data_IF_873759725032
#
_entry.id   IF_873759725032
#
_cell.length_a   1.000
_cell.length_b   1.000
_cell.length_c   1.000
_cell.angle_alpha   90.00
_cell.angle_beta   90.00
_cell.angle_gamma   90.00
#
_symmetry.space_group_name_H-M   'P 1'
#
loop_
_entity.id
_entity.type
_entity.pdbx_description
1 polymer ?
#
# COMPACT_ATOMS: atom_id res chain seq x y z
N UNK A 1 3.27 10.77 -35.64
CA UNK A 1 4.41 12.40 -35.71
C UNK A 1 6.06 12.26 -36.22
N UNK A 2 6.49 11.63 -35.16
CA UNK A 2 7.93 11.80 -35.34
C UNK A 2 8.16 10.95 -37.09
N UNK A 3 7.76 9.64 -37.09
CA UNK A 3 7.52 9.28 -39.02
C UNK A 3 7.11 10.37 -40.04
N UNK A 4 6.05 10.82 -39.24
CA UNK A 4 5.21 11.58 -40.28
C UNK A 4 6.43 13.11 -40.59
N UNK A 5 7.37 13.60 -39.49
CA UNK A 5 8.15 14.45 -39.91
C UNK A 5 9.48 14.13 -40.50
N UNK A 6 9.90 12.80 -40.25
CA UNK A 6 10.46 12.08 -41.23
C UNK A 6 10.56 11.99 -42.92
N UNK A 7 9.23 11.90 -43.03
CA UNK A 7 8.63 12.08 -44.73
C UNK A 7 8.66 12.67 -45.00
N UNK A 8 7.81 14.22 -44.22
CA UNK A 8 7.31 15.03 -44.76
C UNK A 8 8.22 16.31 -44.87
N UNK A 9 8.97 16.37 -43.98
CA UNK A 9 9.74 17.40 -43.35
C UNK A 9 9.03 18.57 -42.77
N UNK A 10 7.66 18.27 -42.10
CA UNK A 10 6.57 19.38 -41.67
C UNK A 10 7.06 19.10 -40.21
N UNK A 11 7.84 20.51 -39.27
CA UNK A 11 8.10 20.12 -37.69
C UNK A 11 6.76 20.63 -37.57
N UNK A 12 5.76 21.00 -37.81
CA UNK A 12 4.19 21.56 -37.14
C UNK A 12 3.59 20.79 -36.00
N UNK A 13 3.84 19.10 -36.66
CA UNK A 13 3.22 18.15 -36.03
C UNK A 13 3.66 17.70 -35.00
N UNK A 14 5.05 18.10 -34.67
CA UNK A 14 6.19 17.68 -33.30
C UNK A 14 6.07 19.23 -32.56
N UNK A 15 5.22 20.09 -32.67
CA UNK A 15 5.61 21.27 -31.26
C UNK A 15 4.72 20.63 -30.01
N UNK A 16 4.00 20.12 -30.47
CA UNK A 16 2.60 19.73 -28.96
C UNK A 16 3.98 18.34 -28.20
N UNK A 17 5.01 17.97 -28.99
CA UNK A 17 5.68 16.76 -28.13
C UNK A 17 6.94 17.51 -27.66
N UNK A 18 7.26 18.73 -28.20
CA UNK A 18 8.34 19.64 -27.73
C UNK A 18 7.71 20.26 -26.33
N UNK A 19 6.90 20.89 -26.47
CA UNK A 19 6.12 21.46 -25.32
C UNK A 19 5.54 20.58 -24.34
N UNK A 20 5.44 19.18 -24.56
CA UNK A 20 4.88 18.43 -23.38
C UNK A 20 6.36 17.94 -23.01
N UNK A 21 7.43 17.49 -23.50
CA UNK A 21 8.74 17.42 -23.13
C UNK A 21 9.20 18.66 -22.15
N UNK A 22 9.20 19.47 -22.88
CA UNK A 22 9.53 20.85 -21.83
C UNK A 22 9.04 20.91 -20.63
N UNK A 23 7.43 20.63 -20.40
CA UNK A 23 7.17 20.56 -19.38
C UNK A 23 7.42 19.37 -18.52
N UNK A 24 7.74 18.21 -19.26
CA UNK A 24 8.40 17.00 -18.41
C UNK A 24 9.63 16.89 -17.90
N UNK A 25 10.80 17.51 -18.75
CA UNK A 25 11.52 18.14 -17.62
C UNK A 25 12.05 18.88 -16.90
N UNK A 26 11.51 20.52 -16.48
CA UNK A 26 10.76 21.28 -15.50
C UNK A 26 10.52 20.38 -14.81
N UNK A 27 9.42 19.35 -14.60
CA UNK A 27 8.46 18.57 -13.28
C UNK A 27 9.52 18.23 -13.13
N UNK A 28 10.71 17.06 -13.72
CA UNK A 28 11.78 16.49 -13.29
C UNK A 28 12.28 16.91 -12.48
N UNK A 29 13.06 18.63 -12.94
CA UNK A 29 14.23 19.12 -12.16
C UNK A 29 13.56 20.15 -10.96
N UNK A 30 12.36 19.96 -11.03
CA UNK A 30 11.48 20.18 -9.79
C UNK A 30 11.30 18.99 -8.85
N UNK A 31 11.28 17.95 -9.21
CA UNK A 31 11.40 16.67 -7.93
C UNK A 31 12.39 16.51 -7.93
N UNK A 32 13.43 16.70 -8.23
CA UNK A 32 14.84 16.08 -8.14
C UNK A 32 15.68 17.32 -6.99
N UNK A 33 14.83 18.89 -7.24
CA UNK A 33 15.17 19.68 -6.15
C UNK A 33 14.39 19.63 -5.09
N UNK A 34 13.22 18.73 -4.99
CA UNK A 34 12.42 18.33 -4.20
C UNK A 34 12.31 17.28 -2.90
N UNK A 35 13.40 16.42 -3.92
CA UNK A 35 13.87 15.06 -3.11
C UNK A 35 15.47 15.40 -2.31
N UNK A 36 16.47 16.55 -3.06
CA UNK A 36 17.18 16.84 -2.78
C UNK A 36 17.35 17.19 -1.15
N UNK A 37 15.85 18.69 -1.37
CA UNK A 37 15.71 19.00 -0.14
C UNK A 37 15.21 18.29 0.95
N UNK A 38 14.31 17.44 0.45
CA UNK A 38 14.37 16.46 1.56
C UNK A 38 15.42 15.21 2.57
N UNK A 39 15.88 15.07 1.74
CA UNK A 39 17.05 14.24 1.29
C UNK A 39 18.51 14.79 2.24
N UNK A 40 18.34 16.28 1.83
CA UNK A 40 19.16 17.12 2.89
C UNK A 40 18.38 17.69 3.83
N UNK A 41 17.55 16.84 4.78
CA UNK A 41 16.79 17.61 6.04
C UNK A 41 16.57 19.14 5.84
N UNK A 42 15.89 19.61 5.14
CA UNK A 42 15.01 20.57 4.79
C UNK A 42 13.79 20.79 5.34
N UNK A 43 13.37 19.49 5.85
CA UNK A 43 12.24 19.30 6.03
C UNK A 43 11.37 20.32 7.28
N UNK A 44 10.31 20.90 6.80
CA UNK A 44 9.37 21.87 7.61
C UNK A 44 9.80 23.20 8.00
N UNK A 45 11.04 23.27 7.08
CA UNK A 45 11.60 24.27 6.93
C UNK A 45 11.24 25.70 5.78
N UNK A 46 11.76 26.87 5.54
CA UNK A 46 10.90 27.83 4.74
C UNK A 46 10.80 27.38 3.65
N UNK A 47 11.80 26.58 2.75
CA UNK A 47 11.90 26.22 1.44
C UNK A 47 11.32 24.67 1.03
N UNK A 48 10.86 24.01 2.20
CA UNK A 48 10.01 22.84 2.25
C UNK A 48 8.91 22.71 3.93
N UNK A 49 8.34 23.12 3.24
CA UNK A 49 6.96 22.88 4.59
C UNK A 49 6.52 21.29 4.26
N UNK A 50 5.88 21.06 5.67
CA UNK A 50 5.59 20.13 5.98
C UNK A 50 4.22 19.81 5.18
N UNK A 51 3.89 18.30 4.48
CA UNK A 51 2.68 18.19 3.77
C UNK A 51 1.58 18.18 4.81
N UNK A 52 0.48 18.39 4.05
CA UNK A 52 -0.32 18.74 4.66
C UNK A 52 -1.63 17.81 4.37
N UNK A 53 -1.68 16.60 4.02
CA UNK A 53 -2.33 15.46 3.43
C UNK A 53 -1.75 14.55 3.99
N UNK A 54 -2.80 13.26 5.13
CA UNK A 54 -2.28 12.16 5.57
C UNK A 54 -1.67 11.24 4.80
N UNK A 55 -1.55 11.12 3.88
CA UNK A 55 -1.25 10.24 3.03
C UNK A 55 0.24 10.27 2.01
N UNK A 56 -0.24 11.64 1.87
CA UNK A 56 1.26 12.15 1.82
C UNK A 56 2.53 12.43 2.89
N UNK A 57 1.96 12.85 4.25
CA UNK A 57 2.74 12.73 5.30
C UNK A 57 3.33 11.59 5.50
N UNK A 58 2.22 9.95 5.48
CA UNK A 58 2.78 9.00 5.61
C UNK A 58 3.53 8.00 3.97
N UNK A 59 3.45 8.81 3.08
CA UNK A 59 4.18 8.17 1.93
C UNK A 59 5.60 8.91 1.90
N UNK A 60 5.56 10.01 1.95
CA UNK A 60 6.53 10.83 2.82
C UNK A 60 7.59 10.23 3.76
N UNK A 61 7.19 9.71 4.59
CA UNK A 61 7.63 9.33 5.77
C UNK A 61 8.29 8.07 5.77
N UNK A 62 7.20 7.04 5.17
CA UNK A 62 8.40 5.72 4.61
C UNK A 62 9.21 5.51 3.67
N UNK A 63 8.84 6.82 3.12
CA UNK A 63 10.32 6.52 2.19
C UNK A 63 11.68 7.31 2.47
N UNK A 64 11.81 8.15 3.00
CA UNK A 64 12.56 8.87 3.91
C UNK A 64 13.16 7.66 5.06
N UNK A 65 12.15 6.76 5.84
CA UNK A 65 12.42 5.76 6.73
C UNK A 65 13.72 4.80 5.74
N UNK A 66 12.88 4.66 4.57
CA UNK A 66 13.66 3.56 3.34
C UNK A 66 14.82 4.37 3.08
N UNK A 67 15.61 5.45 3.13
CA UNK A 67 16.22 6.16 2.64
C UNK A 67 17.42 6.53 3.84
N UNK A 68 17.22 5.98 4.78
CA UNK A 68 17.62 5.99 6.35
C UNK A 68 17.54 7.34 6.99
N UNK A 69 16.58 8.08 6.64
CA UNK A 69 16.67 9.18 7.24
C UNK A 69 15.49 9.11 8.44
N UNK A 70 15.65 8.49 9.00
CA UNK A 70 14.52 8.30 10.42
C UNK A 70 14.20 9.50 10.92
N UNK A 71 14.77 10.13 11.39
CA UNK A 71 14.54 11.47 11.77
C UNK A 71 13.41 11.98 11.17
N UNK A 72 13.35 12.60 9.71
CA UNK A 72 12.50 13.03 9.06
C UNK A 72 11.33 12.29 8.88
N UNK A 73 11.48 11.43 9.01
CA UNK A 73 10.40 10.33 8.91
C UNK A 73 9.33 11.01 10.41
N UNK A 74 9.93 10.44 10.99
CA UNK A 74 9.67 10.21 12.64
C UNK A 74 8.60 11.74 12.52
N UNK A 75 9.34 12.96 12.74
CA UNK A 75 8.62 14.11 12.16
C UNK A 75 7.75 13.87 11.74
N UNK A 76 7.74 13.54 10.23
CA UNK A 76 6.16 12.83 9.69
C UNK A 76 5.01 12.57 10.47
N UNK A 77 5.77 10.91 10.86
CA UNK A 77 4.33 10.19 11.70
C UNK A 77 3.83 11.02 12.70
N UNK A 78 5.08 12.01 13.66
CA UNK A 78 3.99 12.65 14.75
C UNK A 78 3.06 13.55 13.95
N UNK A 79 3.47 13.86 12.77
CA UNK A 79 2.55 14.87 12.25
C UNK A 79 0.99 13.71 11.83
N UNK A 80 1.26 13.12 11.71
CA UNK A 80 0.16 11.94 11.21
C UNK A 80 -0.48 11.47 12.03
N UNK A 81 -0.15 11.20 13.33
CA UNK A 81 -0.64 10.91 14.69
C UNK A 81 -1.96 12.05 14.90
N UNK A 82 -2.87 11.67 14.77
CA UNK A 82 -3.96 12.85 14.93
C UNK A 82 -5.02 12.80 14.11
N UNK A 83 -4.61 12.40 12.53
CA UNK A 83 -5.01 12.60 11.18
C UNK A 83 -6.45 10.73 11.31
N UNK A 84 -7.09 10.66 11.17
CA UNK A 84 -8.73 9.66 10.87
C UNK A 84 -7.76 9.09 9.46
N UNK A 85 -6.97 7.44 9.82
CA UNK A 85 -7.08 7.04 8.84
C UNK A 85 -7.89 6.83 7.34
N UNK A 86 -7.46 7.07 6.47
CA UNK A 86 -8.28 6.55 4.92
C UNK A 86 -7.74 4.72 5.00
N UNK A 87 -9.16 4.28 4.77
CA UNK A 87 -8.86 3.27 3.81
C UNK A 87 -7.44 3.03 3.14
N UNK A 88 -7.70 3.85 2.12
CA UNK A 88 -6.92 3.82 0.86
C UNK A 88 -5.18 3.82 1.52
N UNK A 89 -4.74 4.40 2.45
CA UNK A 89 -3.72 3.87 3.16
C UNK A 89 -3.34 3.73 4.54
N UNK A 90 -4.45 2.80 4.35
CA UNK A 90 -4.26 2.14 6.41
C UNK A 90 -3.48 0.96 5.89
N UNK A 91 -3.33 0.46 5.09
CA UNK A 91 -2.37 -1.20 4.67
C UNK A 91 -0.69 -0.93 4.81
N UNK A 92 -0.46 0.56 4.08
CA UNK A 92 1.25 0.40 4.77
C UNK A 92 1.43 1.07 6.08
N UNK A 93 0.25 2.08 6.31
CA UNK A 93 0.80 2.34 8.07
C UNK A 93 0.31 1.29 8.65
N UNK A 94 -0.15 0.02 8.98
CA UNK A 94 -0.69 -0.85 9.72
C UNK A 94 0.88 -1.70 9.25
N UNK A 95 1.68 -2.20 8.02
CA UNK A 95 2.76 -2.76 7.91
C UNK A 95 3.96 -1.84 8.78
N UNK A 96 3.90 -0.63 8.85
CA UNK A 96 5.05 0.55 9.27
C UNK A 96 4.66 -0.23 11.20
N UNK A 97 3.31 -0.04 11.71
CA UNK A 97 3.12 -0.12 13.21
C UNK A 97 3.52 -1.96 13.67
N UNK A 98 3.24 -2.68 12.42
CA UNK A 98 3.39 -4.11 13.10
C UNK A 98 5.10 -4.31 12.57
N UNK A 99 5.92 -3.56 12.35
CA UNK A 99 7.60 -3.00 11.80
C UNK A 99 7.74 -2.60 13.67
N UNK A 100 7.40 -1.88 13.73
CA UNK A 100 7.47 -0.72 15.26
C UNK A 100 7.06 -1.94 16.55
N UNK A 101 6.32 -2.90 16.17
CA UNK A 101 5.87 -3.95 17.29
C UNK A 101 4.68 -3.09 17.95
N UNK A 102 3.93 -2.00 17.10
CA UNK A 102 2.24 -1.33 17.78
C UNK A 102 1.57 -2.33 17.13
N UNK A 103 0.99 -3.50 17.50
CA UNK A 103 0.23 -4.28 17.18
C UNK A 103 -1.00 -3.85 17.50
N UNK A 104 -1.65 -3.30 18.53
CA UNK A 104 -2.79 -2.97 18.70
C UNK A 104 -3.51 -2.10 17.48
N UNK A 105 -2.37 -0.89 16.68
CA UNK A 105 -2.71 0.38 16.01
C UNK A 105 -2.89 -0.73 14.88
N UNK A 106 -2.31 -2.02 14.88
CA UNK A 106 -2.26 -2.39 13.04
C UNK A 106 -3.31 -3.19 12.73
N UNK A 107 -3.93 -3.94 14.24
CA UNK A 107 -4.89 -4.74 14.33
C UNK A 107 -6.22 -4.05 13.66
N UNK A 108 -6.41 -2.40 14.69
CA UNK A 108 -7.48 -1.73 14.25
C UNK A 108 -7.22 -1.12 12.62
N UNK A 109 -6.35 -0.94 12.15
CA UNK A 109 -6.04 -0.23 10.81
C UNK A 109 -6.65 -1.53 9.77
N UNK A 110 -5.67 -2.53 10.07
CA UNK A 110 -6.32 -3.80 9.20
C UNK A 110 -7.96 -4.10 9.34
N UNK A 111 -8.89 -4.03 10.55
CA UNK A 111 -10.21 -4.08 10.42
C UNK A 111 -10.75 -2.86 10.06
N UNK A 112 -10.25 -1.65 9.77
CA UNK A 112 -10.28 -0.28 8.97
C UNK A 112 -10.48 -0.72 7.52
N UNK A 113 -9.66 -1.11 6.68
CA UNK A 113 -9.37 -1.72 5.59
C UNK A 113 -10.41 -3.20 4.90
N UNK A 114 -10.59 -3.82 6.07
CA UNK A 114 -11.43 -5.22 5.81
C UNK A 114 -13.10 -5.01 5.61
N UNK A 115 -13.51 -4.34 6.70
CA UNK A 115 -14.33 -3.36 6.53
C UNK A 115 -14.81 -2.69 5.37
N UNK A 116 -13.92 -2.07 5.26
CA UNK A 116 -14.19 -0.89 3.85
C UNK A 116 -14.44 -1.91 2.33
N UNK A 117 -13.35 -2.92 2.68
CA UNK A 117 -13.05 -3.71 1.49
C UNK A 117 -14.74 -5.10 1.32
N UNK A 118 -15.47 -5.20 2.46
CA UNK A 118 -16.63 -6.13 2.02
C UNK A 118 -17.39 -4.98 1.49
N UNK A 119 -17.72 -4.16 1.05
CA UNK A 119 -18.73 -3.15 -0.21
C UNK A 119 -17.75 -3.92 -0.95
N UNK A 120 -16.75 -4.18 -1.80
CA UNK A 120 -16.15 -4.79 -3.07
C UNK A 120 -15.82 -5.94 -3.65
N UNK A 121 -16.73 -6.93 -3.24
CA UNK A 121 -16.35 -8.08 -3.93
C UNK A 121 -14.79 -8.60 -4.65
N UNK A 122 -14.17 -7.37 -5.34
CA UNK A 122 -13.08 -7.76 -5.93
C UNK A 122 -11.70 -7.13 -5.09
N UNK A 123 -12.32 -6.23 -3.97
CA UNK A 123 -11.22 -5.99 -3.18
C UNK A 123 -10.08 -6.91 -2.41
N UNK A 124 -8.82 -6.25 -2.07
CA UNK A 124 -7.65 -7.22 -1.62
C UNK A 124 -8.16 -7.95 -0.41
N UNK A 125 -7.86 -9.14 -0.01
CA UNK A 125 -7.96 -9.91 1.42
C UNK A 125 -6.25 -9.65 2.07
N UNK A 126 -5.78 -8.94 1.60
CA UNK A 126 -4.50 -8.58 2.31
C UNK A 126 -4.57 -8.03 3.85
N UNK A 127 -5.41 -7.62 4.48
CA UNK A 127 -5.81 -7.14 5.24
C UNK A 127 -6.83 -8.48 6.32
N UNK A 128 -7.36 -8.91 5.86
CA UNK A 128 -7.90 -10.59 6.19
C UNK A 128 -6.93 -11.29 6.25
N UNK A 129 -5.81 -11.63 5.80
CA UNK A 129 -4.50 -12.36 5.59
C UNK A 129 -3.75 -11.82 6.85
N UNK A 130 -3.53 -10.35 7.16
CA UNK A 130 -3.01 -10.19 8.33
C UNK A 130 -2.95 -10.39 9.55
N UNK A 131 -4.62 -10.30 10.00
CA UNK A 131 -5.99 -10.21 11.09
C UNK A 131 -5.27 -11.85 11.37
N UNK A 132 -5.68 -12.82 10.00
CA UNK A 132 -5.62 -13.95 10.15
C UNK A 132 -4.26 -14.64 11.27
N UNK A 133 -3.33 -14.02 10.75
CA UNK A 133 -1.55 -14.25 11.26
C UNK A 133 -1.53 -14.01 12.70
N UNK A 134 -2.21 -12.19 12.68
CA UNK A 134 -2.18 -12.02 14.45
C UNK A 134 -3.10 -12.57 14.93
N UNK A 135 -4.14 -13.15 14.71
CA UNK A 135 -4.95 -13.94 15.71
C UNK A 135 -4.52 -15.10 15.80
N UNK A 136 -3.91 -16.00 14.61
CA UNK A 136 -3.45 -17.33 14.75
C UNK A 136 -1.97 -17.67 15.81
N UNK A 137 -0.97 -16.20 15.46
CA UNK A 137 0.06 -16.59 16.10
C UNK A 137 0.08 -15.49 17.40
N UNK A 138 -0.19 -14.42 17.66
CA UNK A 138 -0.07 -13.77 18.81
C UNK A 138 -1.12 -13.85 19.58
N UNK A 139 -2.84 -13.93 19.17
CA UNK A 139 -3.41 -13.47 19.99
C UNK A 139 -3.98 -15.52 20.53
N UNK A 140 -3.43 -16.21 19.80
CA UNK A 140 -4.01 -17.59 20.14
C UNK A 140 -5.64 -17.64 19.59
N UNK A 141 -6.32 -16.70 19.23
CA UNK A 141 -7.75 -16.62 19.01
C UNK A 141 -7.38 -17.58 17.77
N UNK A 142 -7.71 -18.97 17.48
CA UNK A 142 -7.91 -19.68 16.33
C UNK A 142 -9.35 -19.36 15.49
N UNK A 143 -10.39 -19.10 16.67
CA UNK A 143 -11.82 -18.76 15.62
C UNK A 143 -11.72 -17.58 15.40
N UNK A 144 -11.47 -16.63 15.65
CA UNK A 144 -11.18 -15.16 14.34
C UNK A 144 -10.41 -15.34 13.41
N UNK A 145 -8.86 -16.33 13.81
CA UNK A 145 -8.08 -15.93 12.70
C UNK A 145 -9.04 -17.01 11.57
N UNK A 146 -9.60 -18.21 11.67
CA UNK A 146 -10.00 -18.74 11.09
C UNK A 146 -10.96 -17.93 10.15
N UNK A 147 -12.20 -17.16 10.65
CA UNK A 147 -13.14 -16.68 10.13
C UNK A 147 -12.20 -15.32 9.20
N UNK A 148 -11.37 -14.61 9.55
CA UNK A 148 -10.47 -13.77 8.25
C UNK A 148 -10.01 -14.64 7.62
N UNK A 149 -9.20 -15.97 7.80
CA UNK A 149 -8.64 -16.75 6.86
C UNK A 149 -10.14 -17.54 5.96
N UNK A 150 -10.74 -17.89 6.06
CA UNK A 150 -12.05 -18.22 5.16
C UNK A 150 -12.51 -16.94 4.41
N UNK A 151 -12.52 -15.60 4.82
CA UNK A 151 -13.09 -14.35 3.83
C UNK A 151 -11.72 -14.06 3.32
N UNK A 152 -10.38 -14.07 3.68
CA UNK A 152 -9.73 -14.03 2.45
C UNK A 152 -9.58 -14.89 1.31
N UNK A 153 -9.83 -15.94 1.87
CA UNK A 153 -10.31 -17.45 0.34
C UNK A 153 -10.91 -17.00 0.06
N UNK A 154 -12.52 -16.32 0.12
CA UNK A 154 -13.37 -15.79 -0.40
C UNK A 154 -13.33 -14.68 -1.78
N UNK A 155 -12.48 -13.88 -1.22
CA UNK A 155 -12.10 -13.04 -1.96
C UNK A 155 -10.91 -13.30 -2.81
N UNK A 156 -10.34 -13.54 -2.61
CA UNK A 156 -9.40 -14.62 -3.79
C UNK A 156 -9.60 -15.52 -4.88
N UNK A 157 -10.98 -16.18 -4.40
CA UNK A 157 -11.99 -16.94 -5.40
C UNK A 157 -12.50 -15.96 -5.66
N UNK A 158 -13.15 -15.02 -5.94
CA UNK A 158 -14.20 -13.99 -6.89
C UNK A 158 -13.22 -13.23 -7.70
N UNK A 159 -11.64 -12.96 -7.38
CA UNK A 159 -10.74 -12.53 -7.96
C UNK A 159 -10.01 -13.54 -9.25
N UNK A 160 -10.14 -14.64 -8.80
CA UNK A 160 -9.48 -15.70 -9.89
C UNK A 160 -9.91 -15.55 -11.18
N UNK A 161 -11.79 -15.39 -11.12
CA UNK A 161 -12.03 -15.44 -12.69
C UNK A 161 -11.97 -14.67 -13.59
N UNK A 162 -11.31 -13.28 -12.67
CA UNK A 162 -10.96 -12.38 -13.59
C UNK A 162 -9.22 -12.70 -14.51
N UNK A 163 -8.76 -13.20 -13.57
CA UNK A 163 -7.16 -13.01 -13.63
C UNK A 163 -5.96 -14.49 -13.35
N UNK A 164 -6.82 -15.67 -14.40
CA UNK A 164 -6.27 -17.19 -13.80
C UNK A 164 -4.87 -17.18 -14.12
N UNK A 165 -3.98 -16.25 -14.90
CA UNK A 165 -2.80 -16.77 -15.38
C UNK A 165 -1.39 -15.51 -13.71
N UNK A 166 -2.03 -15.05 -13.09
CA UNK A 166 -0.72 -14.40 -12.30
C UNK A 166 -0.29 -15.22 -11.73
N UNK A 167 0.99 -15.97 -11.39
CA UNK A 167 1.36 -17.01 -10.58
C UNK A 167 1.67 -16.06 -9.00
N UNK A 168 1.89 -15.44 -9.09
CA UNK A 168 1.97 -14.79 -7.35
C UNK A 168 0.42 -14.76 -6.79
N UNK A 169 -0.89 -14.66 -7.23
CA UNK A 169 -2.13 -14.56 -6.41
C UNK A 169 -2.18 -15.89 -6.93
N UNK A 170 -1.85 -16.93 -7.16
CA UNK A 170 -1.72 -18.51 -7.19
C UNK A 170 -1.19 -19.08 -6.08
N UNK A 171 0.14 -18.39 -5.83
CA UNK A 171 0.76 -18.48 -4.49
C UNK A 171 -0.03 -17.72 -3.58
N UNK A 172 -0.50 -16.70 -3.06
CA UNK A 172 -1.17 -16.17 -1.81
C UNK A 172 -2.50 -16.94 -2.21
N UNK A 173 -3.04 -17.22 -2.80
CA UNK A 173 -4.69 -17.83 -2.37
C UNK A 173 -4.32 -19.50 -2.30
N UNK A 174 -3.23 -20.27 -2.96
CA UNK A 174 -2.49 -21.82 -2.53
C UNK A 174 -1.81 -21.28 -0.15
N UNK A 175 -1.66 -20.52 -0.46
CA UNK A 175 -1.16 -19.76 0.59
C UNK A 175 -2.40 -19.44 2.05
N UNK A 176 -3.02 -19.19 1.84
CA UNK A 176 -4.80 -19.06 2.02
C UNK A 176 -4.95 -20.33 2.58
N UNK A 177 -5.64 -21.02 1.36
CA UNK A 177 -5.84 -22.66 2.07
C UNK A 177 -5.30 -22.95 3.32
N UNK A 178 -4.01 -23.38 2.41
CA UNK A 178 -3.33 -24.05 3.72
C UNK A 178 -2.82 -23.69 5.13
N UNK A 179 -3.37 -22.27 5.27
CA UNK A 179 -3.97 -21.81 6.55
C UNK A 179 -4.98 -21.94 6.99
N UNK A 180 -6.14 -21.85 6.06
CA UNK A 180 -7.76 -22.20 6.53
C UNK A 180 -7.44 -23.50 6.99
N UNK A 181 -6.82 -24.32 6.42
CA UNK A 181 -7.23 -26.15 6.31
C UNK A 181 -6.38 -26.14 7.66
N UNK A 182 -5.26 -25.69 8.24
CA UNK A 182 -4.52 -25.85 9.56
C UNK A 182 -5.45 -25.68 10.36
N UNK A 183 -6.00 -23.73 10.30
CA UNK A 183 -7.08 -23.09 11.67
C UNK A 183 -8.21 -24.22 11.71
N UNK A 184 -8.54 -24.85 10.49
CA UNK A 184 -9.60 -25.87 10.83
C UNK A 184 -9.97 -27.27 11.75
N UNK A 185 -8.66 -27.56 11.63
CA UNK A 185 -8.33 -28.62 12.49
C UNK A 185 -7.85 -28.40 13.82
N UNK A 186 -7.15 -27.34 14.14
CA UNK A 186 -6.90 -26.51 15.53
C UNK A 186 -8.23 -26.00 16.17
N UNK A 187 -8.90 -25.57 15.17
CA UNK A 187 -10.74 -25.06 15.71
C UNK A 187 -11.33 -26.51 15.94
N UNK A 188 -11.15 -27.73 15.82
CA UNK A 188 -11.95 -29.06 15.40
C UNK A 188 -13.13 -28.78 14.57
N UNK A 189 -13.49 -27.99 13.83
CA UNK A 189 -14.16 -27.63 12.65
C UNK A 189 -13.95 -28.83 11.39
N UNK A 190 -14.80 -29.34 11.16
CA UNK A 190 -14.51 -30.53 9.43
C UNK A 190 -13.87 -29.83 9.05
N UNK A 191 -13.48 -30.35 7.89
CA UNK A 191 -12.80 -30.19 6.81
C UNK A 191 -13.93 -31.10 6.06
N UNK A 192 -15.24 -29.37 5.36
CA UNK A 192 -16.20 -30.23 4.42
C UNK A 192 -15.84 -29.98 2.96
#
# INVERSE_FOLDING_TARGET
>A
IYFQFLADGRPEPLEGVFRHNEDDMLSLACLAIRFGLLLGGALGGSRLPYPREAEELLRTGLWLERMGNAGEAEALFERLCGSEPDASWCMPLAARDKKCGNWERAVLLWHKVALATERSPLASGEAHIELAIYYEHRAKDYGTALLHAERAMELALARNGLYRNDPKRRAVAEAIRKRTERLKKKTGRKLI
#
